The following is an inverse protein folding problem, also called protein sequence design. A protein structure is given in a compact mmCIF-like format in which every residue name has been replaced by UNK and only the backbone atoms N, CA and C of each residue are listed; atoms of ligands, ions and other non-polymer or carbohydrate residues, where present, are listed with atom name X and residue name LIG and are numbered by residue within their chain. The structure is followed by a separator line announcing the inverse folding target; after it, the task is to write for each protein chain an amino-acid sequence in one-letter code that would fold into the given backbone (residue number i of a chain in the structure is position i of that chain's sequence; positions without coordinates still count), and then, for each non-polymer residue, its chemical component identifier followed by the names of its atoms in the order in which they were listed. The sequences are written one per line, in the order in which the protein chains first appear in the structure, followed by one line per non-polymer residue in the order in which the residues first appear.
data_IF_911242772668
#
_entry.id   IF_911242772668
#
_cell.length_a   1.000
_cell.length_b   1.000
_cell.length_c   1.000
_cell.angle_alpha   90.00
_cell.angle_beta   90.00
_cell.angle_gamma   90.00
#
_symmetry.space_group_name_H-M   'P 1'
#
loop_
_entity.id
_entity.type
_entity.pdbx_description
1 polymer ?
#
# COMPACT_ATOMS: atom_id res chain seq x y z
N UNK A 1 1.28 7.85 -25.65
CA UNK A 1 1.95 7.21 -24.66
C UNK A 1 2.64 5.52 -25.76
N UNK A 2 4.11 5.88 -25.14
CA UNK A 2 4.95 4.78 -25.59
C UNK A 2 4.50 3.48 -25.37
N UNK A 3 4.78 2.71 -26.04
CA UNK A 3 4.65 0.82 -26.40
C UNK A 3 4.76 0.74 -24.90
N UNK A 4 4.16 0.77 -23.99
CA UNK A 4 3.92 -0.21 -23.01
C UNK A 4 3.46 -1.28 -22.95
N UNK A 5 4.23 -2.83 -23.03
CA UNK A 5 3.42 -4.00 -22.99
C UNK A 5 2.47 -4.10 -21.95
N UNK A 6 1.23 -4.46 -22.61
CA UNK A 6 0.05 -4.24 -22.11
C UNK A 6 -0.01 -6.30 -21.55
N UNK A 7 -0.79 -6.35 -20.33
CA UNK A 7 -0.77 -7.25 -19.78
C UNK A 7 -2.38 -7.71 -19.53
N UNK A 8 -2.76 -9.01 -20.73
CA UNK A 8 -4.20 -8.84 -21.15
C UNK A 8 -4.69 -10.09 -20.00
N UNK A 9 -4.28 -11.21 -19.91
CA UNK A 9 -4.86 -11.95 -18.69
C UNK A 9 -5.08 -11.64 -17.45
N UNK A 10 -6.16 -11.56 -17.15
CA UNK A 10 -6.71 -11.26 -16.00
C UNK A 10 -6.23 -12.35 -14.50
N UNK A 11 -6.07 -13.73 -14.89
CA UNK A 11 -5.41 -14.32 -13.70
C UNK A 11 -4.10 -13.60 -13.35
N UNK A 12 -3.42 -13.39 -14.70
CA UNK A 12 -2.02 -12.90 -14.36
C UNK A 12 -2.25 -11.35 -13.68
N UNK A 13 -3.13 -10.42 -13.92
CA UNK A 13 -3.33 -9.36 -13.25
C UNK A 13 -3.20 -9.88 -11.32
N UNK A 14 -4.40 -10.32 -11.36
CA UNK A 14 -4.58 -11.32 -9.93
C UNK A 14 -3.67 -11.73 -8.90
N UNK A 15 -2.95 -12.51 -10.05
CA UNK A 15 -1.64 -13.25 -9.28
C UNK A 15 -0.34 -11.88 -9.35
N UNK A 16 -0.14 -10.99 -9.95
CA UNK A 16 0.88 -10.40 -9.78
C UNK A 16 -0.01 -8.85 -8.78
N UNK A 17 -0.92 -8.89 -8.52
CA UNK A 17 -1.43 -7.98 -7.60
C UNK A 17 -1.39 -8.55 -5.97
N UNK A 18 -2.19 -9.90 -6.12
CA UNK A 18 -2.24 -10.41 -4.87
C UNK A 18 -1.09 -11.70 -4.09
N UNK A 19 -0.47 -11.68 -4.88
CA UNK A 19 1.05 -12.80 -4.40
C UNK A 19 1.98 -11.94 -3.74
N UNK A 20 2.30 -10.66 -4.06
CA UNK A 20 3.29 -9.88 -2.34
C UNK A 20 1.99 -9.75 -1.32
N UNK A 21 1.10 -9.09 -1.46
CA UNK A 21 0.27 -9.31 -0.11
C UNK A 21 -0.04 -10.72 0.72
N UNK A 22 -0.28 -12.16 0.05
CA UNK A 22 -0.18 -12.96 0.42
C UNK A 22 0.80 -13.76 1.03
N UNK A 23 1.77 -13.39 0.29
CA UNK A 23 3.58 -13.89 0.87
C UNK A 23 3.62 -12.98 2.41
N UNK A 24 3.33 -11.39 2.51
CA UNK A 24 3.36 -10.58 3.45
C UNK A 24 2.21 -11.36 5.05
N UNK A 25 1.44 -11.70 4.15
CA UNK A 25 0.30 -12.21 5.28
C UNK A 25 0.86 -13.31 6.09
N UNK A 26 1.39 -14.06 4.90
CA UNK A 26 1.57 -15.29 5.64
C UNK A 26 3.14 -15.50 6.17
N UNK A 27 3.97 -14.73 5.86
CA UNK A 27 5.09 -14.29 6.73
C UNK A 27 4.75 -13.79 8.19
N UNK A 28 3.79 -12.80 7.79
CA UNK A 28 3.74 -12.11 9.82
C UNK A 28 2.96 -13.44 10.63
N UNK A 29 1.74 -14.07 9.89
CA UNK A 29 1.16 -15.07 10.87
C UNK A 29 2.35 -16.12 11.07
N UNK A 30 3.27 -16.78 10.15
CA UNK A 30 4.63 -17.31 10.37
C UNK A 30 5.73 -16.85 11.69
N UNK A 31 5.71 -15.57 11.62
CA UNK A 31 6.56 -14.52 12.55
C UNK A 31 5.78 -14.68 13.85
N UNK A 32 4.77 -14.01 14.21
CA UNK A 32 3.43 -14.09 14.96
C UNK A 32 3.68 -15.79 15.81
N UNK A 33 3.82 -17.00 14.89
CA UNK A 33 3.65 -17.91 15.72
C UNK A 33 4.50 -18.63 15.96
N UNK A 34 5.73 -17.94 15.68
CA UNK A 34 6.97 -17.96 16.23
C UNK A 34 7.51 -17.56 17.24
N UNK A 35 6.57 -16.95 17.43
CA UNK A 35 6.97 -15.27 18.88
C UNK A 35 7.86 -14.28 18.45
N UNK A 36 8.31 -14.39 17.57
CA UNK A 36 9.44 -13.61 16.68
C UNK A 36 9.11 -11.99 17.16
N UNK A 37 9.26 -11.43 18.08
CA UNK A 37 9.84 -10.04 18.50
C UNK A 37 8.13 -9.41 18.95
N UNK A 38 7.50 -10.92 19.88
CA UNK A 38 6.37 -10.48 20.60
C UNK A 38 5.80 -9.81 21.85
N UNK A 39 7.27 -9.37 22.36
CA UNK A 39 7.01 -7.85 23.18
C UNK A 39 6.80 -6.72 23.14
N UNK A 40 7.14 -7.19 21.49
CA UNK A 40 7.23 -5.02 20.74
C UNK A 40 5.76 -5.39 20.24
N UNK A 41 5.19 -3.72 19.51
CA UNK A 41 4.38 -3.73 18.82
C UNK A 41 4.09 -4.80 17.74
N UNK A 42 2.74 -5.34 16.94
CA UNK A 42 2.74 -6.07 16.19
C UNK A 42 3.18 -5.45 14.72
N UNK A 43 2.97 -4.04 14.94
CA UNK A 43 3.49 -3.19 13.29
C UNK A 43 4.56 -3.47 13.25
N UNK A 44 5.87 -3.59 14.11
CA UNK A 44 7.25 -4.33 13.89
C UNK A 44 7.11 -5.33 13.08
N UNK A 45 6.43 -6.14 14.06
CA UNK A 45 6.58 -7.77 13.21
C UNK A 45 6.03 -7.58 11.68
N UNK A 46 4.72 -6.90 11.70
CA UNK A 46 4.60 -6.83 10.30
C UNK A 46 5.00 -5.96 9.23
N UNK A 47 6.06 -4.57 10.23
CA UNK A 47 7.34 -4.18 9.11
C UNK A 47 8.06 -4.87 8.81
N UNK A 48 8.63 -5.88 9.43
CA UNK A 48 9.72 -7.02 9.35
C UNK A 48 9.37 -7.89 8.23
N UNK A 49 7.60 -8.65 8.72
CA UNK A 49 7.65 -9.37 7.09
C UNK A 49 7.44 -8.33 5.81
N UNK A 50 6.84 -7.12 5.86
CA UNK A 50 6.72 -6.39 4.63
C UNK A 50 7.81 -6.27 4.01
N UNK A 51 9.26 -5.95 4.45
CA UNK A 51 10.47 -5.66 4.04
C UNK A 51 10.99 -7.11 3.79
N UNK A 52 10.59 -8.36 4.01
CA UNK A 52 10.95 -9.64 3.38
C UNK A 52 10.52 -9.94 2.64
N UNK A 53 9.11 -9.48 2.24
CA UNK A 53 8.32 -10.05 1.08
C UNK A 53 7.86 -8.79 0.81
N UNK A 54 7.18 -7.97 0.27
CA UNK A 54 7.03 -7.20 -0.50
C UNK A 54 7.87 -6.37 -1.58
N UNK A 55 9.21 -5.45 -0.70
CA UNK A 55 10.12 -5.27 -1.15
C UNK A 55 10.66 -6.19 -2.08
N UNK A 56 11.53 -7.08 -2.31
CA UNK A 56 11.92 -8.03 -3.13
C UNK A 56 11.22 -9.12 -4.00
N UNK A 57 9.83 -8.63 -3.62
CA UNK A 57 9.08 -9.30 -4.81
C UNK A 57 8.93 -8.16 -6.00
N UNK A 58 8.03 -7.29 -5.34
CA UNK A 58 7.83 -5.86 -6.04
C UNK A 58 9.06 -5.29 -6.79
N UNK A 59 10.18 -5.16 -6.12
CA UNK A 59 11.29 -4.69 -6.97
C UNK A 59 12.19 -5.59 -7.98
N UNK A 60 11.83 -6.92 -7.51
CA UNK A 60 12.35 -8.37 -8.38
C UNK A 60 11.55 -8.05 -9.53
N UNK A 61 10.56 -8.02 -9.56
CA UNK A 61 9.69 -8.00 -10.78
C UNK A 61 9.64 -7.00 -11.82
N UNK A 62 9.71 -5.93 -10.98
CA UNK A 62 10.10 -4.41 -12.22
C UNK A 62 11.64 -4.26 -12.50
N UNK A 63 12.59 -4.95 -11.52
CA UNK A 63 13.79 -5.01 -12.14
C UNK A 63 14.08 -6.19 -13.59
N UNK A 64 13.40 -7.43 -13.38
CA UNK A 64 12.96 -8.40 -14.20
C UNK A 64 12.51 -8.26 -15.51
N UNK A 65 11.23 -7.43 -15.26
CA UNK A 65 10.46 -6.77 -16.37
C UNK A 65 11.39 -5.59 -17.22
N UNK A 66 11.80 -5.15 -16.22
CA UNK A 66 12.91 -3.94 -16.97
C UNK A 66 13.62 -4.38 -18.19
N UNK A 67 14.45 -5.10 -17.59
CA UNK A 67 15.85 -6.00 -18.16
C UNK A 67 15.05 -7.39 -19.54
N UNK A 68 14.17 -7.53 -19.30
CA UNK A 68 13.41 -8.03 -20.19
C UNK A 68 13.22 -7.73 -21.02
N UNK A 69 12.55 -6.22 -21.29
CA UNK A 69 11.62 -5.58 -22.03
C UNK A 69 12.68 -4.69 -22.53
N UNK A 70 13.32 -3.71 -22.02
CA UNK A 70 14.52 -2.70 -22.23
C UNK A 70 15.90 -3.41 -22.52
N UNK A 71 16.45 -4.62 -21.93
CA UNK A 71 17.92 -4.63 -21.83
C UNK A 71 18.31 -4.19 -20.67
N UNK A 72 17.55 -3.14 -20.16
CA UNK A 72 18.27 -2.53 -18.75
C UNK A 72 17.45 -2.67 -17.53
N UNK A 73 18.27 -2.72 -16.61
CA UNK A 73 18.19 -2.17 -14.98
C UNK A 73 17.05 -1.03 -14.88
N UNK A 74 17.00 0.01 -15.40
CA UNK A 74 16.28 1.16 -15.47
C UNK A 74 14.91 0.68 -15.21
N UNK A 75 14.06 0.58 -14.30
CA UNK A 75 12.90 0.59 -14.18
C UNK A 75 11.94 1.61 -14.89
N UNK A 76 12.50 2.87 -14.56
CA UNK A 76 12.05 4.27 -15.27
C UNK A 76 11.51 3.84 -16.74
N UNK A 77 12.14 3.06 -17.31
CA UNK A 77 12.04 2.67 -18.77
C UNK A 77 10.49 1.55 -18.68
N UNK A 78 10.02 1.08 -18.38
CA UNK A 78 8.97 0.41 -17.84
C UNK A 78 7.67 0.41 -17.14
N UNK A 79 7.82 2.09 -16.60
CA UNK A 79 6.82 2.82 -15.79
C UNK A 79 6.14 3.46 -16.91
N UNK A 80 4.49 3.63 -16.67
CA UNK A 80 3.94 4.38 -17.21
C UNK A 80 3.43 5.76 -16.04
N UNK A 81 2.43 6.65 -16.48
CA UNK A 81 1.69 7.82 -15.53
C UNK A 81 3.00 8.63 -15.52
N UNK A 82 3.96 9.62 -16.20
CA UNK A 82 5.25 10.38 -16.14
C UNK A 82 4.71 11.91 -16.22
N UNK A 83 3.53 12.10 -16.34
CA UNK A 83 3.40 13.65 -16.44
C UNK A 83 4.07 14.21 -15.47
N UNK A 84 4.42 15.41 -15.61
CA UNK A 84 4.86 16.55 -14.46
C UNK A 84 3.68 17.28 -14.11
N UNK A 85 3.07 17.15 -12.91
CA UNK A 85 2.28 18.12 -12.65
C UNK A 85 2.62 18.71 -11.10
N UNK A 86 2.74 19.80 -11.95
CA UNK A 86 3.59 21.01 -11.13
C UNK A 86 3.16 21.78 -10.56
N UNK A 87 3.92 23.16 -9.78
CA UNK A 87 3.49 23.85 -8.88
C UNK A 87 2.06 23.54 -8.11
N UNK A 88 1.23 24.83 -8.22
CA UNK A 88 0.02 24.74 -7.58
C UNK A 88 -1.10 23.43 -7.75
N UNK A 89 -1.39 23.19 -8.72
CA UNK A 89 -2.15 21.70 -9.05
C UNK A 89 -1.47 21.02 -8.60
N UNK A 90 -0.31 20.41 -8.55
CA UNK A 90 0.22 19.85 -7.72
C UNK A 90 -0.07 19.64 -5.89
N UNK A 91 -0.26 20.74 -5.66
CA UNK A 91 0.11 20.96 -4.17
C UNK A 91 -1.68 20.74 -3.62
N UNK A 92 -2.06 21.81 -4.21
CA UNK A 92 -3.63 21.49 -4.39
C UNK A 92 -4.49 19.74 -4.53
N UNK A 93 -3.34 19.17 -5.22
CA UNK A 93 -4.26 17.74 -5.49
C UNK A 93 -3.95 16.89 -4.80
N UNK A 94 -2.97 16.77 -4.07
CA UNK A 94 -1.94 16.59 -2.69
C UNK A 94 -2.69 17.04 -1.30
N UNK A 95 -2.98 17.95 -1.10
CA UNK A 95 -3.97 18.66 -0.10
C UNK A 95 -5.40 17.73 -0.04
N UNK A 96 -5.89 18.12 -1.27
CA UNK A 96 -7.16 17.49 -1.02
C UNK A 96 -7.60 16.41 -0.99
N UNK A 97 -6.73 15.25 -1.90
CA UNK A 97 -6.33 13.97 -1.76
C UNK A 97 -6.58 13.30 -0.19
N UNK A 98 -5.39 13.96 0.37
CA UNK A 98 -5.02 13.85 1.56
C UNK A 98 -6.10 13.88 2.54
N UNK A 99 -6.55 14.81 2.75
CA UNK A 99 -8.01 14.94 3.24
C UNK A 99 -8.92 14.35 3.44
N UNK A 100 -9.84 14.27 1.63
CA UNK A 100 -10.42 13.09 1.59
C UNK A 100 -10.39 11.94 1.82
N UNK A 101 -9.43 11.17 1.54
CA UNK A 101 -8.90 10.14 2.12
C UNK A 101 -8.91 9.91 3.46
N UNK A 102 -8.28 11.12 4.21
CA UNK A 102 -8.52 10.78 5.86
C UNK A 102 -10.29 10.65 6.04
N UNK A 103 -10.34 11.79 5.46
CA UNK A 103 -11.94 11.76 6.03
C UNK A 103 -12.86 10.62 5.55
N UNK A 104 -12.74 9.81 4.88
CA UNK A 104 -13.12 8.59 4.43
C UNK A 104 -13.22 7.59 4.97
N UNK A 105 -11.72 7.42 5.48
CA UNK A 105 -11.33 6.27 6.34
C UNK A 105 -11.73 6.43 7.47
N UNK A 106 -11.50 8.11 8.02
CA UNK A 106 -12.29 7.94 9.67
C UNK A 106 -13.84 7.40 9.42
N UNK A 107 -14.62 8.13 8.35
CA UNK A 107 -15.81 7.96 8.34
C UNK A 107 -16.36 6.11 8.32
N UNK A 108 -15.41 5.33 7.09
CA UNK A 108 -15.62 4.19 7.49
C UNK A 108 -15.13 3.05 8.53
N UNK A 109 -14.66 3.88 9.56
CA UNK A 109 -14.02 3.03 10.86
C UNK A 109 -15.01 2.24 11.28
N UNK A 110 -16.32 3.02 12.10
CA UNK A 110 -17.19 1.99 12.28
C UNK A 110 -17.70 0.91 11.54
N UNK A 111 -17.45 0.93 10.06
CA UNK A 111 -18.49 -0.30 9.69
C UNK A 111 -16.54 -1.06 9.38
N UNK A 112 -15.76 -1.06 9.21
CA UNK A 112 -14.58 -1.53 9.41
C UNK A 112 -14.32 -2.67 10.87
N UNK A 113 -14.56 -1.81 12.16
CA UNK A 113 -15.25 -2.44 13.35
C UNK A 113 -15.56 -3.51 12.80
N UNK A 114 -17.17 -3.37 13.05
CA UNK A 114 -18.41 -4.09 12.54
C UNK A 114 -17.81 -5.29 11.72
N UNK A 115 -17.02 -5.10 10.75
CA UNK A 115 -16.53 -6.12 9.89
C UNK A 115 -16.08 -7.15 10.71
N UNK A 116 -14.66 -6.18 11.41
CA UNK A 116 -13.71 -6.88 12.19
C UNK A 116 -14.46 -8.04 13.50
N UNK A 117 -15.29 -7.63 14.09
CA UNK A 117 -16.25 -8.19 15.12
C UNK A 117 -16.77 -9.34 14.54
N UNK A 118 -17.81 -8.91 13.44
CA UNK A 118 -18.95 -9.89 13.13
C UNK A 118 -18.51 -10.70 11.57
N UNK A 119 -17.88 -10.52 10.48
CA UNK A 119 -17.82 -11.19 9.20
C UNK A 119 -16.18 -12.29 9.67
N UNK A 120 -15.33 -11.42 10.32
CA UNK A 120 -13.65 -11.00 10.16
C UNK A 120 -13.51 -11.73 11.94
N UNK A 121 -15.25 -12.05 12.52
CA UNK A 121 -14.90 -12.37 13.99
C UNK A 121 -13.64 -13.97 14.24
N UNK A 122 -14.36 -14.88 13.42
CA UNK A 122 -13.00 -16.28 13.43
C UNK A 122 -11.37 -15.85 13.08
N UNK A 123 -10.79 -14.84 12.87
CA UNK A 123 -9.47 -14.45 13.33
C UNK A 123 -8.86 -14.06 14.78
N UNK A 124 -7.92 -14.76 14.87
CA UNK A 124 -7.66 -14.68 16.60
C UNK A 124 -7.21 -13.20 16.50
N UNK A 125 -7.99 -12.69 17.49
CA UNK A 125 -7.21 -11.23 18.30
C UNK A 125 -5.96 -11.11 17.98
N UNK A 126 -5.05 -12.05 18.40
CA UNK A 126 -3.26 -12.26 18.40
C UNK A 126 -3.05 -11.72 16.84
N UNK A 127 -4.06 -11.84 15.44
CA UNK A 127 -3.22 -11.28 14.45
C UNK A 127 -3.76 -9.82 13.97
N UNK A 128 -4.44 -9.10 14.55
CA UNK A 128 -4.80 -7.88 14.57
C UNK A 128 -3.58 -7.43 14.60
N UNK A 129 -2.78 -6.35 14.33
CA UNK A 129 -1.70 -5.41 14.67
C UNK A 129 -2.03 -4.18 15.07
N UNK A 130 -3.50 -3.49 15.00
CA UNK A 130 -3.72 -2.35 15.32
C UNK A 130 -4.08 -2.57 17.28
N UNK A 131 -3.18 -2.49 17.86
CA UNK A 131 -3.02 -2.46 19.67
C UNK A 131 -3.08 -0.85 20.06
N UNK A 132 -3.64 -0.79 21.58
CA UNK A 132 -3.07 0.26 21.88
C UNK A 132 -2.18 0.56 22.47
N UNK A 133 -1.56 1.60 21.69
CA UNK A 133 0.08 2.36 22.09
C UNK A 133 0.34 2.47 23.28
N UNK A 134 -0.46 2.95 23.35
CA UNK A 134 0.02 3.74 25.24
C UNK A 134 0.47 2.80 26.52
N UNK A 135 -0.08 1.42 26.03
CA UNK A 135 0.45 0.41 26.64
C UNK A 135 2.16 0.09 26.74
N UNK A 136 2.55 0.80 25.55
CA UNK A 136 3.99 0.35 25.65
C UNK A 136 5.42 1.20 26.11
N UNK A 137 6.17 0.58 26.20
CA UNK A 137 7.50 1.67 27.08
C UNK A 137 7.75 2.73 25.84
N UNK A 138 8.61 3.57 26.17
CA UNK A 138 9.27 4.64 25.25
C UNK A 138 9.64 4.29 24.21
N UNK A 139 10.71 3.09 24.60
CA UNK A 139 11.45 2.78 23.84
C UNK A 139 10.88 1.72 22.58
N UNK A 140 10.03 0.91 23.11
CA UNK A 140 9.21 0.34 21.96
C UNK A 140 8.55 1.50 21.27
N UNK A 141 7.68 2.31 21.80
CA UNK A 141 7.41 3.22 20.85
C UNK A 141 8.48 4.03 19.86
N UNK A 142 9.44 4.30 20.27
CA UNK A 142 10.45 4.68 19.39
C UNK A 142 11.16 3.77 18.41
N UNK A 143 11.00 2.64 18.23
CA UNK A 143 11.61 1.51 17.64
C UNK A 143 10.15 1.69 16.52
N UNK A 144 8.89 1.46 17.16
CA UNK A 144 7.85 1.26 16.24
C UNK A 144 7.41 2.40 15.50
N UNK A 145 7.79 3.75 15.37
CA UNK A 145 8.11 5.25 14.66
C UNK A 145 9.06 5.20 13.85
N UNK A 146 10.17 4.51 14.35
CA UNK A 146 11.32 4.63 13.21
C UNK A 146 10.70 3.02 12.37
N UNK A 147 10.52 2.11 12.69
CA UNK A 147 10.01 1.16 11.67
C UNK A 147 8.51 1.76 10.21
N UNK A 148 7.82 2.81 11.37
CA UNK A 148 6.48 3.13 10.50
C UNK A 148 7.07 4.55 9.91
N UNK A 149 8.17 4.86 10.06
CA UNK A 149 8.91 6.17 9.29
C UNK A 149 9.63 5.54 8.26
N UNK A 150 10.58 4.68 7.98
CA UNK A 150 11.43 4.32 7.38
C UNK A 150 10.46 3.32 6.36
N UNK A 151 9.65 2.30 6.76
CA UNK A 151 9.33 1.37 6.06
C UNK A 151 7.78 1.87 5.40
N UNK A 152 6.30 2.23 6.54
CA UNK A 152 5.44 2.15 6.62
C UNK A 152 5.19 3.43 5.61
N UNK A 153 6.04 4.58 5.91
CA UNK A 153 5.50 6.26 5.18
C UNK A 153 6.69 6.11 4.19
N UNK A 154 7.50 5.15 3.76
CA UNK A 154 8.42 5.56 3.04
C UNK A 154 8.71 4.55 1.75
N UNK A 155 9.30 3.20 2.83
CA UNK A 155 10.05 2.12 1.37
C UNK A 155 8.82 1.51 0.87
N UNK A 156 7.93 1.43 2.02
CA UNK A 156 6.17 0.65 1.10
C UNK A 156 5.78 1.59 0.51
N UNK A 157 5.14 2.75 0.68
CA UNK A 157 4.52 3.16 -0.04
C UNK A 157 5.06 3.58 -1.61
N UNK A 158 6.30 3.79 -1.38
CA UNK A 158 7.33 3.96 -2.54
C UNK A 158 7.17 3.09 -3.67
N UNK A 159 7.28 2.04 -2.59
CA UNK A 159 7.41 0.37 -3.73
C UNK A 159 6.13 -0.22 -4.62
N UNK A 160 4.84 0.23 -3.49
CA UNK A 160 3.85 -0.13 -3.78
C UNK A 160 3.10 0.97 -5.09
N UNK A 161 3.86 2.45 -5.19
CA UNK A 161 2.92 3.45 -6.24
C UNK A 161 3.63 2.65 -7.19
N UNK A 162 4.93 2.43 -7.26
CA UNK A 162 5.87 2.78 -8.71
C UNK A 162 5.23 0.95 -9.09
N UNK A 163 5.03 0.03 -8.17
CA UNK A 163 4.56 -1.43 -8.90
C UNK A 163 3.10 -1.33 -9.12
N UNK A 164 2.14 -0.71 -8.14
CA UNK A 164 0.72 -1.36 -8.81
C UNK A 164 0.12 -0.08 -9.99
N UNK A 165 0.84 1.73 -9.16
CA UNK A 165 0.34 2.24 -10.57
C UNK A 165 1.29 2.40 -11.96
N UNK A 166 2.38 2.92 -11.42
CA UNK A 166 3.70 3.20 -12.12
C UNK A 166 3.59 2.07 -13.30
N UNK A 167 3.82 0.48 -13.04
CA UNK A 167 3.37 -0.46 -13.53
C UNK A 167 2.92 -1.10 -14.01
N UNK A 168 1.16 -1.84 -13.24
CA UNK A 168 0.66 -2.69 -13.41
C UNK A 168 -0.44 -1.84 -14.46
N UNK A 169 -0.91 -0.45 -13.26
CA UNK A 169 -2.32 -0.03 -14.07
C UNK A 169 -1.62 0.61 -15.38
N UNK A 170 -0.78 0.90 -15.73
CA UNK A 170 0.06 1.46 -17.02
C UNK A 170 0.12 0.05 -17.89
N UNK A 171 -0.26 -0.95 -17.80
CA UNK A 171 -0.17 -2.29 -18.21
C UNK A 171 -1.53 -2.75 -18.33
N UNK A 172 -2.50 -1.86 -17.84
CA UNK A 172 -4.25 -2.31 -17.84
C UNK A 172 -5.10 -1.02 -18.81
N UNK A 173 -4.22 -0.65 -19.86
CA UNK A 173 -5.14 0.96 -20.69
C UNK A 173 -6.08 0.38 -21.43
N UNK A 174 -5.89 -1.29 -21.82
CA UNK A 174 -6.63 -1.54 -22.67
C UNK A 174 -8.50 -1.61 -21.96
N UNK A 175 -8.00 -2.19 -20.78
CA UNK A 175 -9.59 -1.54 -20.08
C UNK A 175 -9.95 -0.26 -19.69
N UNK A 176 -9.54 0.64 -19.92
CA UNK A 176 -9.90 1.76 -19.86
C UNK A 176 -9.95 2.48 -18.31
N UNK A 177 -11.07 2.92 -18.23
CA UNK A 177 -11.53 3.22 -16.65
C UNK A 177 -11.62 1.99 -15.65
N UNK A 178 -12.04 0.73 -16.29
CA UNK A 178 -12.43 -0.50 -15.61
C UNK A 178 -11.19 -0.84 -15.13
N UNK A 179 -10.03 -0.56 -15.71
CA UNK A 179 -8.26 -1.07 -14.90
C UNK A 179 -8.06 0.04 -13.61
N UNK A 180 -8.94 0.99 -13.92
CA UNK A 180 -8.88 1.94 -12.56
C UNK A 180 -9.12 1.15 -11.23
N UNK A 181 -10.71 0.78 -11.45
CA UNK A 181 -11.97 -0.02 -10.53
C UNK A 181 -10.54 -1.58 -9.99
N UNK A 182 -10.12 -2.09 -11.39
CA UNK A 182 -9.73 -3.51 -11.06
C UNK A 182 -8.59 -3.12 -10.42
N UNK A 183 -7.83 -2.21 -10.10
CA UNK A 183 -6.04 -2.42 -9.94
C UNK A 183 -5.99 -1.98 -8.39
N UNK A 184 -7.37 -0.81 -8.44
CA UNK A 184 -8.20 -0.83 -6.83
C UNK A 184 -8.73 -2.05 -6.18
N UNK A 185 -8.63 -2.19 -6.39
CA UNK A 185 -9.86 -4.01 -6.30
C UNK A 185 -8.76 -4.77 -5.56
N UNK A 186 -7.91 -4.42 -6.42
CA UNK A 186 -6.98 -5.94 -6.01
C UNK A 186 -6.03 -5.30 -5.01
N UNK A 187 -5.21 -3.91 -5.47
CA UNK A 187 -4.69 -3.25 -3.87
C UNK A 187 -5.70 -3.85 -3.14
N UNK A 188 -6.66 -3.39 -2.77
CA UNK A 188 -7.25 -3.58 -1.57
C UNK A 188 -7.38 -4.71 -1.15
N UNK A 189 -7.36 -5.71 -2.25
CA UNK A 189 -7.60 -7.67 -1.67
C UNK A 189 -5.94 -7.48 -1.30
N UNK A 190 -5.04 -7.15 -1.97
CA UNK A 190 -3.74 -7.37 -1.32
C UNK A 190 -3.43 -7.28 -0.19
N UNK A 191 -3.76 -6.30 0.63
CA UNK A 191 -4.24 -6.08 1.85
C UNK A 191 -4.44 -6.99 3.11
N UNK A 192 -4.29 -8.26 2.49
CA UNK A 192 -4.95 -9.41 3.09
C UNK A 192 -4.54 -9.89 4.82
N UNK A 193 -3.77 -9.26 5.53
CA UNK A 193 -3.54 -9.37 6.80
C UNK A 193 -4.40 -7.85 7.25
N UNK A 194 -4.93 -7.37 6.61
CA UNK A 194 -6.29 -6.76 7.29
C UNK A 194 -7.66 -6.29 6.31
N UNK A 195 -8.45 -7.76 6.18
CA UNK A 195 -9.49 -7.94 5.67
C UNK A 195 -10.58 -6.94 5.49
N UNK A 196 -10.79 -6.58 7.14
CA UNK A 196 -11.68 -6.12 7.50
C UNK A 196 -11.64 -4.71 6.90
N UNK A 197 -10.81 -4.16 6.66
CA UNK A 197 -10.31 -2.63 5.65
C UNK A 197 -10.52 -2.79 4.31
N UNK A 198 -10.70 -3.88 3.68
CA UNK A 198 -11.04 -3.87 2.20
C UNK A 198 -12.11 -3.12 1.92
N UNK A 199 -13.05 -2.75 2.12
CA UNK A 199 -14.11 -1.96 1.85
C UNK A 199 -13.59 -0.24 1.84
N UNK A 200 -13.56 0.03 3.65
CA UNK A 200 -12.76 1.43 3.70
C UNK A 200 -11.79 1.72 2.74
N UNK A 201 -10.49 1.18 2.06
CA UNK A 201 -9.51 1.12 1.04
C UNK A 201 -10.40 1.35 0.03
N UNK A 202 -11.28 0.62 -0.52
CA UNK A 202 -11.33 0.58 -2.25
C UNK A 202 -12.28 2.12 -2.17
N UNK A 203 -13.34 2.53 -1.12
CA UNK A 203 -14.01 4.15 -0.89
C UNK A 203 -13.30 4.96 -0.98
N UNK A 204 -12.04 4.90 0.13
CA UNK A 204 -11.70 5.96 0.35
C UNK A 204 -10.48 6.22 -0.66
N UNK A 205 -9.47 5.50 -1.07
CA UNK A 205 -8.81 5.51 -2.25
C UNK A 205 -9.33 5.40 -3.50
N UNK A 206 -10.33 5.31 -4.08
CA UNK A 206 -10.99 5.67 -5.58
C UNK A 206 -10.63 6.98 -5.55
N UNK A 207 -10.78 8.01 -4.98
CA UNK A 207 -10.61 9.42 -5.71
C UNK A 207 -9.16 9.67 -5.87
N UNK A 208 -8.10 9.25 -5.03
CA UNK A 208 -6.34 9.16 -5.66
C UNK A 208 -6.32 8.42 -7.01
N UNK A 209 -6.85 7.12 -6.89
CA UNK A 209 -6.60 6.45 -7.91
C UNK A 209 -7.29 6.71 -9.18
N UNK A 210 -8.29 7.46 -9.48
CA UNK A 210 -9.24 8.43 -10.46
C UNK A 210 -8.31 9.12 -10.68
N UNK A 211 -7.61 10.39 -9.77
CA UNK A 211 -7.05 11.50 -9.96
C UNK A 211 -5.45 10.99 -10.47
N UNK A 212 -4.85 10.06 -10.03
CA UNK A 212 -3.37 9.81 -10.71
C UNK A 212 -3.35 9.06 -11.75
N UNK A 213 -4.64 8.57 -12.29
CA UNK A 213 -4.91 8.18 -13.82
C UNK A 213 -4.95 9.20 -14.66
N UNK A 214 -6.27 10.03 -13.62
CA UNK A 214 -6.42 11.35 -15.28
C UNK A 214 -5.30 12.58 -14.73
N UNK A 215 -4.42 12.67 -14.11
CA UNK A 215 -3.24 13.37 -13.87
C UNK A 215 -1.97 12.82 -14.81
N UNK A 216 -2.09 11.42 -15.02
CA UNK A 216 -0.72 10.56 -15.42
C UNK A 216 -0.10 10.65 -14.74
N UNK A 217 -0.34 10.45 -13.27
CA UNK A 217 0.92 10.95 -12.33
C UNK A 217 1.01 9.84 -11.31
N UNK A 218 1.82 9.30 -11.40
CA UNK A 218 2.13 7.87 -9.95
C UNK A 218 2.87 8.38 -8.67
N UNK A 219 3.58 9.84 -8.93
CA UNK A 219 4.06 10.66 -8.54
C UNK A 219 3.25 11.40 -7.15
N UNK A 220 2.13 12.05 -7.70
CA UNK A 220 1.08 12.60 -6.95
C UNK A 220 0.39 11.22 -6.06
N UNK A 221 0.11 9.89 -6.11
CA UNK A 221 0.48 8.68 -5.87
C UNK A 221 1.33 9.01 -4.76
N UNK A 222 2.80 8.72 -4.89
CA UNK A 222 3.71 8.38 -3.68
C UNK A 222 3.12 9.86 -2.35
N UNK A 223 3.34 10.68 -2.93
CA UNK A 223 3.39 12.27 -2.11
C UNK A 223 2.20 11.96 -1.56
N UNK A 224 0.56 11.27 -1.74
CA UNK A 224 -0.35 11.37 -0.90
C UNK A 224 -0.34 10.27 -0.26
N UNK A 225 -0.05 8.97 -0.85
CA UNK A 225 0.58 7.96 0.36
C UNK A 225 1.05 7.98 1.51
N UNK A 226 2.33 8.53 1.10
CA UNK A 226 3.61 9.08 1.92
C UNK A 226 3.42 9.72 3.01
N UNK A 227 2.22 10.97 2.73
CA UNK A 227 1.35 11.89 3.78
C UNK A 227 0.33 11.04 4.69
N UNK A 228 -0.24 10.29 3.91
CA UNK A 228 -1.28 9.75 4.19
C UNK A 228 -0.35 8.74 5.74
N UNK A 229 0.41 7.96 5.21
CA UNK A 229 0.97 7.23 6.47
C UNK A 229 1.74 8.09 7.51
N UNK A 230 2.65 8.88 6.94
CA UNK A 230 3.21 9.84 7.92
C UNK A 230 2.40 10.22 9.20
N UNK A 231 0.63 10.13 8.77
CA UNK A 231 0.11 10.92 10.02
C UNK A 231 0.06 9.60 11.16
N UNK A 232 0.33 8.58 11.04
CA UNK A 232 0.91 7.42 11.79
C UNK A 232 1.63 7.55 12.58
N UNK A 233 2.61 8.09 12.48
CA UNK A 233 4.19 8.62 12.77
C UNK A 233 3.54 9.74 13.75
N UNK A 234 3.08 10.79 13.30
CA UNK A 234 2.77 12.05 14.33
C UNK A 234 1.86 11.34 15.43
N UNK A 235 0.96 10.37 14.96
CA UNK A 235 0.06 9.93 16.16
C UNK A 235 0.85 9.18 17.07
N UNK A 236 1.81 8.67 16.82
CA UNK A 236 2.90 7.41 17.72
C UNK A 236 4.16 8.83 18.37
N UNK A 237 4.34 9.92 17.81
CA UNK A 237 5.15 10.82 18.47
C UNK A 237 4.43 11.43 19.81
N UNK A 238 3.03 11.41 19.76
CA UNK A 238 2.44 12.46 20.88
C UNK A 238 2.14 11.50 21.53
N UNK A 239 2.37 10.16 21.87
CA UNK A 239 2.59 9.36 22.98
C UNK A 239 3.64 9.42 23.83
N UNK A 240 4.92 10.04 23.26
CA UNK A 240 6.32 10.07 23.84
C UNK A 240 6.51 11.83 24.94
#
# INVERSE_FOLDING_TARGET
MDNIKQIRSIGMLIWLHVLPGALLGLLYILLLKAEILSEYPRIITLGLAGVISIVPIQWGCLLYVARKETGSFNIFRILGLKSKLEGKSYFLYTAVLLVLTGVLMLALSPLSGYLLNTVFSWIPHGFNYNQDMSTFSRNEILLTIAVSFFFFTLIGPVTEELYFRGFLLARMNWLGNYGVLLNLILFAVYHVWSPWLIIARIVAFLPLFYIVRKKDSYKLGITVHCLANFSDVIGMVMLL
#
